data_IF_584198339582
#
_entry.id   IF_584198339582
#
_cell.length_a   1.000
_cell.length_b   1.000
_cell.length_c   1.000
_cell.angle_alpha   90.00
_cell.angle_beta   90.00
_cell.angle_gamma   90.00
#
_symmetry.space_group_name_H-M   'P 1'
#
loop_
_entity.id
_entity.type
_entity.pdbx_description
1 polymer ?
#
# COMPACT_ATOMS: atom_id res chain seq x y z
N UNK A 1 38.42 5.64 -49.88
CA UNK A 1 38.92 4.12 -50.80
C UNK A 1 39.15 3.33 -50.00
N UNK A 2 39.05 2.43 -49.72
CA UNK A 2 38.90 1.05 -49.61
C UNK A 2 38.93 0.73 -48.11
N UNK A 3 37.44 0.14 -47.71
CA UNK A 3 37.24 -1.72 -48.07
C UNK A 3 37.92 -2.72 -47.49
N UNK A 4 37.54 -3.14 -46.74
CA UNK A 4 37.75 -4.80 -46.05
C UNK A 4 37.30 -4.75 -44.74
N UNK A 5 35.99 -5.35 -44.39
CA UNK A 5 35.33 -6.62 -45.13
C UNK A 5 35.87 -7.81 -43.72
N UNK A 6 34.67 -8.29 -43.22
CA UNK A 6 34.36 -9.79 -42.74
C UNK A 6 35.39 -9.95 -41.30
N UNK A 7 34.62 -10.24 -40.25
CA UNK A 7 34.05 -11.55 -40.09
C UNK A 7 33.08 -12.23 -38.94
N UNK A 8 31.65 -12.82 -38.99
CA UNK A 8 31.30 -13.56 -37.76
C UNK A 8 32.01 -14.89 -37.29
N UNK A 9 31.67 -14.01 -35.93
CA UNK A 9 31.94 -15.69 -35.29
C UNK A 9 31.23 -16.15 -34.61
N UNK A 10 30.08 -17.15 -34.45
CA UNK A 10 29.39 -17.67 -33.48
C UNK A 10 29.97 -18.85 -33.13
N UNK A 11 30.13 -18.28 -31.53
CA UNK A 11 30.96 -19.80 -30.70
C UNK A 11 29.33 -20.06 -29.55
N UNK A 12 29.22 -21.07 -30.23
CA UNK A 12 28.21 -22.01 -29.35
C UNK A 12 28.83 -22.89 -28.60
N UNK A 13 28.17 -22.72 -27.39
CA UNK A 13 28.52 -23.11 -26.16
C UNK A 13 27.48 -24.19 -25.71
N UNK A 14 27.34 -25.48 -26.07
CA UNK A 14 26.66 -26.56 -25.52
C UNK A 14 27.28 -27.00 -24.40
N UNK A 15 26.61 -26.27 -23.09
CA UNK A 15 26.69 -26.85 -21.76
C UNK A 15 25.87 -27.72 -21.26
N UNK A 16 26.05 -29.25 -21.06
CA UNK A 16 25.16 -29.96 -20.50
C UNK A 16 24.40 -29.83 -19.18
N UNK A 17 22.73 -30.59 -19.25
CA UNK A 17 22.65 -30.65 -17.78
C UNK A 17 22.85 -31.88 -17.38
N UNK A 18 23.62 -31.50 -16.02
CA UNK A 18 23.49 -32.52 -15.15
C UNK A 18 22.08 -32.75 -14.29
N UNK A 19 21.14 -33.68 -14.38
CA UNK A 19 20.03 -33.99 -13.59
C UNK A 19 20.65 -35.45 -12.77
N UNK A 20 20.92 -35.01 -11.15
CA UNK A 20 21.34 -35.83 -10.43
C UNK A 20 19.95 -36.63 -9.62
N UNK A 21 19.33 -37.60 -10.26
CA UNK A 21 18.31 -37.88 -9.76
C UNK A 21 18.83 -38.85 -8.43
N UNK A 22 18.48 -38.53 -7.04
CA UNK A 22 18.98 -39.41 -6.14
C UNK A 22 17.61 -40.05 -5.34
N UNK A 23 17.37 -41.64 -5.99
CA UNK A 23 16.18 -42.31 -5.31
C UNK A 23 17.42 -42.98 -4.26
N UNK A 24 17.12 -42.94 -2.83
CA UNK A 24 16.38 -43.83 -1.76
C UNK A 24 15.31 -43.64 -0.62
N UNK A 25 14.37 -44.65 -0.93
CA UNK A 25 14.72 -46.23 -0.76
C UNK A 25 13.79 -45.65 0.77
N UNK A 26 12.64 -46.56 0.83
CA UNK A 26 11.28 -47.07 1.66
C UNK A 26 12.03 -47.56 2.67
N UNK A 27 11.98 -47.17 4.18
CA UNK A 27 11.46 -48.07 4.84
C UNK A 27 10.20 -47.27 5.60
N UNK A 28 9.21 -48.41 5.39
CA UNK A 28 7.92 -48.63 6.22
C UNK A 28 8.59 -49.02 7.68
N UNK A 29 7.45 -48.48 8.92
CA UNK A 29 7.44 -48.76 10.06
C UNK A 29 6.95 -48.03 10.79
N UNK A 30 5.44 -48.48 11.49
CA UNK A 30 4.75 -48.74 12.96
C UNK A 30 4.29 -47.80 13.27
N UNK A 31 2.76 -46.95 13.77
CA UNK A 31 1.98 -46.43 14.49
C UNK A 31 2.24 -47.49 15.74
N UNK A 32 1.93 -46.76 16.81
CA UNK A 32 0.88 -46.99 17.62
C UNK A 32 0.31 -45.41 18.63
N UNK A 33 -0.94 -45.61 18.59
CA UNK A 33 -2.10 -45.61 19.69
C UNK A 33 -1.51 -44.86 20.71
N UNK A 34 -1.82 -43.90 21.48
CA UNK A 34 -2.61 -43.93 22.61
C UNK A 34 -3.54 -42.10 23.44
N UNK A 35 -4.99 -42.57 23.00
CA UNK A 35 -5.93 -42.20 24.39
C UNK A 35 -6.11 -40.08 24.52
N UNK A 36 -7.56 -39.94 24.58
CA UNK A 36 -7.95 -38.99 24.84
C UNK A 36 -8.43 -39.58 26.17
N UNK A 37 -8.62 -38.62 26.90
CA UNK A 37 -8.89 -38.27 28.24
C UNK A 37 -10.52 -37.24 28.54
N UNK A 38 -11.60 -37.88 28.30
CA UNK A 38 -12.83 -37.02 28.95
C UNK A 38 -12.33 -36.86 30.29
N UNK A 39 -13.21 -35.91 30.90
CA UNK A 39 -13.84 -36.35 32.59
C UNK A 39 -15.51 -36.52 32.72
N UNK A 40 -16.07 -37.20 33.43
CA UNK A 40 -17.17 -37.08 33.65
C UNK A 40 -17.81 -35.97 34.63
N UNK A 41 -19.15 -36.11 34.27
CA UNK A 41 -20.32 -35.31 35.62
C UNK A 41 -20.33 -36.50 37.06
N UNK A 42 -20.37 -35.26 37.88
CA UNK A 42 -21.47 -35.49 39.27
C UNK A 42 -21.88 -34.42 39.99
N UNK A 43 -23.24 -34.56 40.13
CA UNK A 43 -24.49 -33.50 40.46
C UNK A 43 -24.60 -33.42 42.05
N UNK A 44 -24.79 -32.15 42.54
CA UNK A 44 -25.76 -31.85 43.99
C UNK A 44 -25.90 -32.20 44.89
N UNK A 45 -25.62 -31.78 46.10
CA UNK A 45 -27.05 -30.87 46.61
C UNK A 45 -26.83 -29.85 47.44
N UNK A 46 -27.36 -28.34 47.23
CA UNK A 46 -27.86 -27.45 48.10
C UNK A 46 -28.38 -27.56 49.51
N UNK A 47 -27.86 -27.00 50.67
CA UNK A 47 -29.05 -26.16 51.33
C UNK A 47 -28.67 -24.69 51.51
N UNK A 48 -29.40 -23.82 51.15
CA UNK A 48 -30.03 -22.66 52.04
C UNK A 48 -29.84 -21.86 53.21
N UNK A 49 -30.00 -20.58 53.09
CA UNK A 49 -30.36 -19.51 54.02
C UNK A 49 -29.42 -18.80 54.57
N UNK A 50 -28.78 -17.66 54.32
CA UNK A 50 -29.60 -16.47 55.64
C UNK A 50 -28.66 -14.86 54.73
N UNK A 51 -30.10 -14.44 54.21
CA UNK A 51 -30.78 -12.78 54.45
C UNK A 51 -29.52 -11.56 55.24
N UNK A 52 -29.90 -10.80 54.49
CA UNK A 52 -29.86 -9.70 55.31
C UNK A 52 -28.03 -8.29 55.11
N UNK A 53 -28.74 -7.34 54.11
CA UNK A 53 -28.66 -6.33 53.92
C UNK A 53 -28.44 -5.35 53.11
N UNK A 54 -28.97 -4.10 52.89
CA UNK A 54 -29.28 -3.17 51.61
C UNK A 54 -28.31 -2.08 52.36
N UNK A 55 -27.68 -1.58 51.52
CA UNK A 55 -26.91 0.16 51.28
C UNK A 55 -28.00 0.89 50.04
N UNK A 56 -28.57 2.07 51.06
CA UNK A 56 -28.91 3.09 50.45
C UNK A 56 -28.06 3.42 49.33
N UNK A 57 -28.98 4.23 48.14
CA UNK A 57 -28.04 4.54 47.05
C UNK A 57 -28.10 6.38 47.57
N UNK A 58 -26.91 6.14 47.43
CA UNK A 58 -26.18 7.84 47.21
C UNK A 58 -26.14 8.51 45.79
N UNK A 59 -27.37 9.55 45.47
CA UNK A 59 -27.41 10.43 44.53
C UNK A 59 -26.13 10.36 43.65
N UNK A 60 -25.21 9.62 42.92
CA UNK A 60 -24.19 10.09 42.36
C UNK A 60 -24.54 10.68 41.24
N UNK A 61 -24.12 12.20 40.87
CA UNK A 61 -24.75 13.04 40.11
C UNK A 61 -23.87 12.62 38.98
N UNK A 62 -24.88 11.88 37.89
CA UNK A 62 -24.54 10.78 36.56
C UNK A 62 -24.06 12.15 35.50
N UNK A 63 -23.31 12.98 35.52
CA UNK A 63 -22.60 13.70 34.58
C UNK A 63 -22.73 12.73 33.55
N UNK A 64 -23.96 12.73 32.53
CA UNK A 64 -24.12 12.06 31.32
C UNK A 64 -22.92 12.49 30.50
N UNK A 65 -21.91 12.03 29.83
CA UNK A 65 -21.16 12.75 28.87
C UNK A 65 -22.62 13.00 27.92
N UNK A 66 -22.07 14.34 27.60
CA UNK A 66 -23.02 14.80 26.73
C UNK A 66 -22.56 14.24 25.09
N UNK A 67 -23.30 13.57 24.46
CA UNK A 67 -22.56 13.07 22.73
C UNK A 67 -21.88 13.66 22.10
N UNK A 68 -20.71 13.72 22.46
CA UNK A 68 -19.85 14.11 21.56
C UNK A 68 -19.86 14.22 19.97
N UNK A 69 -20.30 14.84 18.76
CA UNK A 69 -20.68 14.61 17.88
C UNK A 69 -19.51 14.27 17.23
N UNK A 70 -19.20 13.53 16.60
CA UNK A 70 -18.07 13.22 16.36
C UNK A 70 -17.27 13.69 15.18
N UNK A 71 -16.76 15.01 15.49
CA UNK A 71 -16.07 16.55 14.33
C UNK A 71 -15.56 15.51 13.47
N UNK A 72 -16.21 15.77 12.69
CA UNK A 72 -16.26 14.74 10.89
C UNK A 72 -14.53 15.48 10.40
N UNK A 73 -13.69 14.72 10.41
CA UNK A 73 -12.61 15.98 9.73
C UNK A 73 -12.63 16.41 8.34
N UNK A 74 -11.69 17.11 7.91
CA UNK A 74 -11.87 17.49 6.16
C UNK A 74 -11.89 16.49 5.19
N UNK A 75 -10.97 15.59 5.77
CA UNK A 75 -10.77 14.14 4.50
C UNK A 75 -11.42 13.37 4.58
N UNK A 76 -12.39 13.18 6.30
CA UNK A 76 -13.64 11.99 6.21
C UNK A 76 -15.12 12.65 5.63
N UNK A 77 -14.93 14.15 6.07
CA UNK A 77 -16.21 15.06 4.64
C UNK A 77 -15.89 14.93 3.30
N UNK A 78 -14.66 14.85 3.03
CA UNK A 78 -14.33 14.84 1.62
C UNK A 78 -14.68 13.64 0.87
N UNK A 79 -14.10 12.63 1.93
CA UNK A 79 -14.83 11.09 1.62
C UNK A 79 -16.58 10.65 1.48
N UNK A 80 -17.26 11.63 2.06
CA UNK A 80 -18.45 11.03 1.95
C UNK A 80 -19.08 11.61 0.50
N UNK A 81 -18.25 12.54 -0.21
CA UNK A 81 -18.63 13.44 -1.74
C UNK A 81 -18.16 12.48 -3.08
N UNK A 82 -17.05 10.99 -2.22
CA UNK A 82 -16.64 10.41 -3.22
C UNK A 82 -17.98 9.17 -3.98
N UNK A 83 -18.48 8.93 -5.02
CA UNK A 83 -18.80 7.68 -5.22
C UNK A 83 -19.07 6.66 -5.07
N UNK A 84 -19.74 5.81 -4.77
CA UNK A 84 -19.45 4.54 -3.98
C UNK A 84 -20.08 3.33 -5.41
N UNK A 85 -19.21 2.46 -5.82
CA UNK A 85 -19.70 1.90 -7.12
C UNK A 85 -18.92 0.32 -7.08
N UNK A 86 -19.41 -0.89 -7.56
CA UNK A 86 -18.87 -1.91 -7.93
C UNK A 86 -17.49 -1.30 -8.62
N UNK A 87 -16.26 -2.12 -8.28
CA UNK A 87 -15.62 -2.45 -9.68
C UNK A 87 -15.81 -2.50 -11.09
N UNK A 88 -15.25 -1.94 -12.23
CA UNK A 88 -15.77 -1.91 -13.61
C UNK A 88 -14.73 -3.03 -14.21
N UNK A 89 -14.32 -3.21 -14.87
CA UNK A 89 -13.95 -4.78 -15.77
C UNK A 89 -12.43 -4.05 -16.29
N UNK A 90 -11.48 -5.05 -15.78
CA UNK A 90 -10.40 -4.60 -16.60
C UNK A 90 -9.70 -4.74 -17.56
N UNK A 91 -10.89 -5.39 -18.54
CA UNK A 91 -10.80 -5.63 -20.03
C UNK A 91 -10.36 -3.96 -20.80
N UNK A 92 -9.20 -3.94 -21.64
CA UNK A 92 -9.00 -2.81 -22.70
C UNK A 92 -7.87 -2.31 -21.69
N UNK A 93 -7.15 -2.71 -20.35
CA UNK A 93 -6.53 -1.79 -19.59
C UNK A 93 -5.00 -2.50 -19.89
N UNK A 94 -4.12 -1.23 -19.96
CA UNK A 94 -3.08 -1.20 -20.43
C UNK A 94 -2.15 -0.12 -19.63
N UNK A 95 -1.68 -0.44 -18.91
CA UNK A 95 -0.59 0.78 -18.60
C UNK A 95 0.35 1.63 -19.38
N UNK A 96 0.56 1.66 -20.20
CA UNK A 96 1.02 3.09 -21.31
C UNK A 96 -0.38 3.77 -21.98
N UNK A 97 -1.24 3.19 -21.61
CA UNK A 97 -2.60 3.98 -21.94
C UNK A 97 -2.30 5.61 -21.06
N UNK A 98 -1.83 5.50 -19.62
CA UNK A 98 -1.42 6.67 -18.95
C UNK A 98 0.11 7.03 -19.50
N UNK A 99 1.12 6.36 -19.17
CA UNK A 99 2.02 6.73 -19.90
C UNK A 99 3.10 5.99 -19.99
N UNK A 100 4.42 5.57 -20.94
CA UNK A 100 5.45 4.47 -21.18
C UNK A 100 6.67 4.89 -20.19
N UNK A 101 6.78 6.52 -19.79
CA UNK A 101 7.94 7.08 -19.45
C UNK A 101 7.15 7.77 -17.89
N UNK A 102 7.96 8.33 -17.28
CA UNK A 102 8.02 9.68 -16.40
C UNK A 102 7.98 11.16 -17.21
N UNK A 103 6.74 11.97 -17.20
CA UNK A 103 7.11 12.78 -17.16
C UNK A 103 8.12 13.93 -17.39
N UNK A 104 8.81 14.07 -18.77
CA UNK A 104 9.66 14.81 -18.34
C UNK A 104 9.71 16.51 -19.02
N UNK A 105 9.40 17.14 -17.67
CA UNK A 105 8.98 18.72 -17.31
C UNK A 105 10.62 19.88 -17.10
N UNK A 106 10.50 20.70 -17.32
CA UNK A 106 11.56 21.37 -16.48
C UNK A 106 13.18 20.87 -16.65
N UNK A 107 13.31 20.15 -17.24
CA UNK A 107 14.54 19.46 -17.12
C UNK A 107 15.16 18.55 -16.27
N UNK A 108 14.23 17.46 -15.74
CA UNK A 108 14.06 16.83 -15.24
C UNK A 108 12.59 15.89 -14.95
N UNK A 109 12.74 14.13 -14.90
CA UNK A 109 11.80 13.14 -15.24
C UNK A 109 11.14 13.66 -13.45
N UNK A 110 9.62 13.28 -13.88
CA UNK A 110 8.59 12.86 -12.48
C UNK A 110 10.15 12.30 -11.35
N UNK A 111 10.31 10.90 -11.33
CA UNK A 111 11.13 10.06 -10.90
C UNK A 111 11.75 10.84 -9.87
N UNK A 112 13.15 11.85 -10.53
CA UNK A 112 13.72 12.18 -9.51
C UNK A 112 13.24 13.70 -8.95
N UNK A 113 12.18 14.28 -9.55
CA UNK A 113 11.29 15.07 -8.89
C UNK A 113 10.62 14.67 -7.37
N UNK A 114 10.16 13.31 -7.61
CA UNK A 114 9.72 12.90 -6.16
C UNK A 114 10.67 12.17 -5.84
N UNK A 115 11.67 12.27 -6.06
CA UNK A 115 12.89 11.80 -5.14
C UNK A 115 13.61 12.42 -4.33
N UNK A 116 13.85 13.91 -5.37
CA UNK A 116 14.00 15.02 -4.32
C UNK A 116 13.01 15.60 -3.64
N UNK A 117 11.87 15.46 -3.67
CA UNK A 117 11.08 16.05 -2.73
C UNK A 117 10.51 15.39 -1.26
N UNK A 118 11.13 13.76 -1.69
CA UNK A 118 10.90 12.91 -0.43
C UNK A 118 11.70 12.35 0.50
N UNK A 119 12.93 12.43 -0.26
CA UNK A 119 14.46 12.08 0.60
C UNK A 119 14.45 13.68 1.88
N UNK A 120 14.67 13.00 2.55
CA UNK A 120 15.30 13.77 3.63
C UNK A 120 17.18 14.53 3.88
N UNK A 121 17.43 13.71 3.18
CA UNK A 121 18.92 14.45 2.04
C UNK A 121 19.18 13.48 1.17
N UNK A 122 19.86 14.13 0.26
CA UNK A 122 19.99 13.70 -0.96
C UNK A 122 21.32 14.48 -1.93
N UNK A 123 22.12 13.74 -2.65
CA UNK A 123 22.97 14.38 -3.47
C UNK A 123 22.58 13.81 -5.23
N UNK A 124 22.61 14.69 -5.87
CA UNK A 124 22.96 14.42 -7.45
C UNK A 124 24.05 14.34 -7.60
N UNK A 125 24.00 13.32 -9.00
CA UNK A 125 25.00 12.64 -10.07
C UNK A 125 26.13 14.35 -10.15
N UNK A 126 27.02 14.08 -10.38
CA UNK A 126 28.40 15.17 -10.42
C UNK A 126 28.28 15.87 -12.00
N UNK A 127 27.37 15.09 -12.59
CA UNK A 127 27.31 15.26 -14.09
C UNK A 127 25.62 15.77 -14.62
N UNK A 128 24.77 15.75 -13.32
CA UNK A 128 23.61 16.43 -13.67
C UNK A 128 22.82 17.03 -12.55
N UNK A 129 21.71 17.80 -12.71
CA UNK A 129 21.29 18.81 -11.74
C UNK A 129 19.78 18.31 -11.74
N UNK A 130 19.21 16.82 -11.95
CA UNK A 130 18.20 16.06 -11.77
C UNK A 130 18.58 14.91 -11.05
N UNK A 131 19.35 13.71 -11.71
CA UNK A 131 19.61 12.55 -11.59
C UNK A 131 20.40 12.49 -10.20
N UNK A 132 19.48 11.98 -8.84
CA UNK A 132 19.94 11.56 -7.90
C UNK A 132 20.53 10.44 -7.97
N UNK A 133 21.77 10.82 -6.88
CA UNK A 133 22.93 9.74 -7.42
C UNK A 133 22.49 8.82 -5.87
N UNK A 134 22.63 9.78 -4.48
CA UNK A 134 22.09 8.78 -3.20
C UNK A 134 20.99 9.56 -2.23
N UNK A 135 20.51 9.20 -1.70
CA UNK A 135 19.59 9.62 -0.62
C UNK A 135 19.37 8.71 0.39
N UNK A 136 18.40 9.71 1.64
CA UNK A 136 17.92 9.11 2.35
C UNK A 136 16.19 9.12 2.57
N UNK A 137 15.68 8.02 2.91
CA UNK A 137 14.33 7.81 2.57
C UNK A 137 13.64 7.51 4.01
N UNK A 138 12.86 8.66 4.90
CA UNK A 138 11.86 7.83 6.07
C UNK A 138 10.63 7.17 5.28
N UNK A 139 10.75 5.94 5.46
CA UNK A 139 9.47 5.61 4.55
C UNK A 139 8.41 5.51 4.38
N UNK A 140 7.64 6.14 4.24
CA UNK A 140 6.30 6.35 5.34
C UNK A 140 5.63 5.20 5.17
N UNK A 141 5.61 4.14 4.20
CA UNK A 141 5.26 2.51 4.33
C UNK A 141 5.03 2.04 5.71
N UNK A 142 6.67 1.96 5.62
CA UNK A 142 7.37 0.84 7.05
C UNK A 142 7.59 1.69 7.90
N UNK A 143 8.06 2.56 8.06
CA UNK A 143 8.50 3.97 8.87
C UNK A 143 10.11 3.29 9.08
N UNK A 144 10.38 2.75 8.20
CA UNK A 144 12.49 1.92 8.19
C UNK A 144 13.01 3.38 7.37
N UNK A 145 14.09 3.84 7.99
CA UNK A 145 15.27 4.53 7.25
C UNK A 145 15.84 3.60 6.27
N UNK A 146 16.00 4.35 4.64
CA UNK A 146 16.41 3.46 3.80
C UNK A 146 16.98 4.63 3.42
N UNK A 147 18.79 3.77 2.88
CA UNK A 147 19.56 4.62 2.36
C UNK A 147 19.80 4.08 0.90
N UNK A 148 19.70 5.01 -0.02
CA UNK A 148 19.51 5.04 -1.62
C UNK A 148 20.61 5.15 -1.72
N UNK A 149 21.13 3.99 -2.77
CA UNK A 149 22.20 4.17 -3.83
C UNK A 149 21.64 4.10 -5.19
N UNK A 150 21.97 5.01 -5.71
CA UNK A 150 21.75 4.69 -7.35
C UNK A 150 22.45 3.51 -8.11
N UNK A 151 22.12 3.14 -8.82
CA UNK A 151 23.18 1.62 -8.61
C UNK A 151 22.55 -0.06 -8.51
N UNK A 152 23.06 -0.71 -8.46
CA UNK A 152 23.05 -2.44 -8.47
C UNK A 152 22.69 -2.55 -6.81
N UNK A 153 21.73 -3.39 -6.24
CA UNK A 153 20.95 -3.66 -4.94
C UNK A 153 20.14 -2.63 -4.44
N UNK A 154 20.16 -1.43 -3.69
CA UNK A 154 19.62 -0.37 -3.49
C UNK A 154 18.37 0.55 -3.97
N UNK A 155 18.68 0.29 -5.83
CA UNK A 155 17.69 1.56 -6.57
C UNK A 155 16.59 0.67 -6.70
N UNK A 156 16.45 -0.46 -6.33
CA UNK A 156 15.02 -1.33 -6.22
C UNK A 156 14.57 -1.25 -4.94
N UNK A 157 15.29 -0.96 -3.69
CA UNK A 157 15.05 -0.46 -2.64
C UNK A 157 13.72 1.01 -2.35
N UNK A 158 13.92 1.32 -3.30
CA UNK A 158 13.01 2.62 -3.03
C UNK A 158 12.55 3.06 -4.18
N UNK A 159 11.22 2.92 -4.30
CA UNK A 159 9.87 2.90 -5.64
C UNK A 159 9.25 4.54 -5.71
N UNK A 160 8.95 4.71 -6.68
CA UNK A 160 7.88 5.35 -6.75
C UNK A 160 6.61 4.79 -6.97
N UNK A 161 5.92 4.88 -6.16
CA UNK A 161 4.79 4.24 -5.84
C UNK A 161 3.39 5.40 -6.52
N UNK A 162 2.27 4.74 -7.16
CA UNK A 162 1.20 5.56 -7.26
C UNK A 162 0.13 5.35 -6.33
N UNK A 163 -0.05 6.40 -5.51
CA UNK A 163 -0.61 6.22 -4.30
C UNK A 163 -2.10 5.29 -4.15
N UNK A 164 -3.15 5.59 -5.40
CA UNK A 164 -3.80 4.95 -6.12
C UNK A 164 -3.53 4.47 -6.81
N UNK A 165 -3.63 2.69 -7.14
CA UNK A 165 -2.86 2.27 -8.07
C UNK A 165 -3.45 2.30 -9.79
N UNK A 166 -2.76 2.72 -10.48
CA UNK A 166 -3.05 2.66 -11.93
C UNK A 166 -3.93 1.88 -12.75
N UNK A 167 -3.97 0.19 -12.28
CA UNK A 167 -4.80 -0.68 -12.47
C UNK A 167 -5.90 -0.50 -11.48
N UNK A 168 -5.69 -0.03 -10.05
CA UNK A 168 -6.90 -0.03 -9.67
C UNK A 168 -8.19 1.44 -10.00
N UNK A 169 -7.21 2.48 -10.33
CA UNK A 169 -7.73 3.39 -11.00
C UNK A 169 -8.92 3.29 -12.08
N UNK A 170 -8.06 2.20 -12.96
CA UNK A 170 -8.91 1.79 -14.81
C UNK A 170 -10.40 1.22 -13.99
N UNK A 171 -10.30 0.58 -12.99
CA UNK A 171 -11.64 -0.29 -12.56
C UNK A 171 -12.60 0.73 -11.66
N UNK A 172 -11.82 2.00 -11.53
CA UNK A 172 -12.69 3.08 -10.59
C UNK A 172 -12.90 3.98 -11.32
N UNK A 173 -12.56 3.94 -12.95
CA UNK A 173 -13.35 5.61 -13.54
C UNK A 173 -12.12 5.90 -14.56
N UNK A 174 -10.84 5.65 -14.35
CA UNK A 174 -9.70 6.31 -15.03
C UNK A 174 -9.77 5.47 -16.30
N UNK A 175 -10.15 4.27 -16.99
CA UNK A 175 -11.09 3.99 -18.32
C UNK A 175 -11.60 4.76 -18.94
N UNK A 176 -12.27 6.47 -18.26
CA UNK A 176 -13.33 7.04 -18.69
C UNK A 176 -12.65 8.84 -18.89
N UNK A 177 -11.31 8.54 -18.83
CA UNK A 177 -10.63 9.63 -18.42
C UNK A 177 -10.30 9.69 -20.02
N UNK A 178 -9.74 11.17 -20.39
CA UNK A 178 -8.92 11.62 -21.59
C UNK A 178 -7.11 11.01 -21.90
N UNK A 179 -7.09 10.77 -23.08
CA UNK A 179 -5.68 10.64 -22.97
C UNK A 179 -4.58 11.35 -22.00
N UNK A 180 -4.57 12.88 -21.93
CA UNK A 180 -4.46 13.98 -21.31
C UNK A 180 -4.61 14.06 -19.76
N UNK A 181 -5.79 13.63 -19.29
CA UNK A 181 -6.16 13.29 -17.85
C UNK A 181 -5.37 11.84 -17.58
N UNK A 182 -5.38 10.79 -18.04
CA UNK A 182 -4.40 10.07 -17.86
C UNK A 182 -3.01 10.13 -17.51
N UNK A 183 -2.53 11.03 -18.69
CA UNK A 183 -0.99 11.18 -18.42
C UNK A 183 -0.97 12.12 -16.80
N UNK A 184 -1.78 12.62 -16.48
CA UNK A 184 -1.71 13.59 -15.69
C UNK A 184 -1.65 13.04 -14.41
N UNK A 185 -3.14 12.06 -14.24
CA UNK A 185 -2.78 11.57 -13.15
C UNK A 185 -1.84 10.40 -13.53
N UNK A 186 -0.71 9.85 -13.96
CA UNK A 186 -0.08 9.21 -13.91
C UNK A 186 1.24 9.82 -13.65
N UNK A 187 1.53 11.80 -13.58
CA UNK A 187 2.61 12.00 -13.41
C UNK A 187 2.41 13.16 -12.32
N UNK A 188 1.26 13.08 -11.45
CA UNK A 188 0.60 13.89 -10.00
C UNK A 188 1.15 13.24 -8.97
N UNK A 189 2.20 14.51 -8.52
CA UNK A 189 2.98 14.61 -7.62
C UNK A 189 2.30 14.00 -6.56
N UNK A 190 0.41 14.49 -6.44
CA UNK A 190 -0.71 14.11 -5.30
C UNK A 190 -0.50 12.47 -5.36
N UNK A 191 -0.39 12.26 -6.36
CA UNK A 191 0.17 10.48 -6.48
C UNK A 191 0.72 9.69 -6.28
N UNK A 192 1.70 10.56 -6.52
CA UNK A 192 3.49 10.09 -6.26
C UNK A 192 4.09 9.88 -5.04
N UNK A 193 4.72 8.73 -4.79
CA UNK A 193 5.07 8.91 -3.35
C UNK A 193 6.71 7.90 -3.15
N UNK A 194 7.80 8.34 -2.97
CA UNK A 194 8.81 7.87 -2.56
C UNK A 194 8.51 6.92 -1.41
N UNK A 195 8.64 5.36 -1.65
CA UNK A 195 8.61 4.28 -0.56
C UNK A 195 9.23 3.07 -0.41
N UNK A 196 9.60 2.33 0.28
CA UNK A 196 9.91 0.96 0.10
C UNK A 196 9.47 0.19 -1.28
N UNK A 197 10.63 -0.29 -1.97
CA UNK A 197 9.99 -1.64 -3.12
C UNK A 197 9.60 -2.76 -2.70
N UNK A 198 9.93 -3.09 -1.31
CA UNK A 198 9.08 -4.14 -0.94
C UNK A 198 7.68 -3.82 -0.55
N UNK A 199 7.31 -2.74 -0.36
CA UNK A 199 6.19 -2.49 1.03
C UNK A 199 5.44 -2.63 -0.43
N UNK A 200 5.84 -1.71 -1.95
CA UNK A 200 4.92 -1.00 -3.05
C UNK A 200 4.85 -2.57 -3.50
N UNK A 201 5.50 -3.42 -3.92
CA UNK A 201 5.81 -5.07 -4.36
C UNK A 201 4.56 -5.41 -3.55
N UNK A 202 4.18 -5.84 -2.39
CA UNK A 202 3.24 -6.08 -1.39
C UNK A 202 1.99 -5.74 -1.55
N UNK A 203 1.81 -3.83 -1.49
CA UNK A 203 0.72 -3.22 -2.60
C UNK A 203 0.19 -4.18 -3.58
N UNK A 204 1.04 -4.17 -4.74
CA UNK A 204 0.96 -3.93 -5.87
C UNK A 204 -0.46 -3.28 -6.63
N UNK A 205 -1.81 -4.01 -7.28
CA UNK A 205 -2.78 -2.65 -7.64
C UNK A 205 -4.03 -3.26 -6.19
N UNK A 206 -3.49 -3.13 -5.54
CA UNK A 206 -4.58 -3.28 -4.33
C UNK A 206 -5.31 -1.62 -3.76
N UNK A 207 -6.71 -1.70 -3.42
CA UNK A 207 -7.02 -0.86 -2.68
C UNK A 207 -6.84 -0.30 -0.96
N UNK A 208 -7.12 0.90 -0.53
CA UNK A 208 -6.95 0.73 0.86
C UNK A 208 -8.08 -0.57 1.67
N UNK A 209 -8.74 -0.93 0.99
CA UNK A 209 -9.49 -2.18 1.43
C UNK A 209 -8.72 -3.51 1.68
N UNK A 210 -7.84 -3.36 0.84
CA UNK A 210 -7.11 -4.85 0.57
C UNK A 210 -5.69 -4.81 1.21
N UNK A 211 -5.35 -3.73 1.07
CA UNK A 211 -3.85 -3.09 1.58
C UNK A 211 -3.70 -1.96 2.34
N UNK A 212 -3.50 -1.82 3.64
CA UNK A 212 -2.56 -0.37 4.44
C UNK A 212 -0.92 -0.53 4.71
N UNK A 213 -0.40 0.50 4.97
CA UNK A 213 1.06 0.90 5.28
C UNK A 213 1.17 -0.06 6.16
N UNK A 214 2.32 -0.75 6.63
CA UNK A 214 2.54 -1.17 7.80
C UNK A 214 2.74 -0.32 8.93
N UNK A 215 3.41 1.06 8.85
CA UNK A 215 3.16 2.29 9.66
C UNK A 215 1.82 2.92 9.79
N UNK A 216 1.57 2.38 11.06
CA UNK A 216 0.15 2.50 11.35
C UNK A 216 0.19 4.48 11.17
N UNK A 217 0.92 4.84 11.96
CA UNK A 217 1.31 6.54 11.99
C UNK A 217 0.53 6.87 10.61
N UNK A 218 1.49 6.36 9.86
CA UNK A 218 0.98 7.49 8.22
C UNK A 218 -0.41 7.01 7.37
N UNK A 219 -0.97 6.20 8.41
CA UNK A 219 -2.49 5.98 7.55
C UNK A 219 -3.01 6.65 7.19
N UNK A 220 -3.24 7.31 8.77
CA UNK A 220 -3.99 8.74 8.02
C UNK A 220 -4.06 9.29 7.06
N UNK A 221 -2.54 10.08 6.58
CA UNK A 221 -2.23 10.34 5.48
C UNK A 221 -2.09 10.01 4.13
N UNK A 222 -1.83 8.64 4.37
CA UNK A 222 -2.11 8.00 3.41
C UNK A 222 -3.43 7.77 2.44
N UNK A 223 -4.87 7.41 3.42
CA UNK A 223 -6.23 7.56 2.79
C UNK A 223 -6.53 8.92 2.30
N UNK A 224 -6.29 9.68 3.13
CA UNK A 224 -6.58 11.28 2.71
C UNK A 224 -5.73 11.13 1.95
N UNK A 225 -4.71 11.29 1.10
CA UNK A 225 -4.06 11.29 0.01
C UNK A 225 -5.02 10.57 -0.93
N UNK A 226 -5.30 9.29 -0.80
CA UNK A 226 -6.63 8.75 -1.81
C UNK A 226 -7.47 9.49 -2.15
N UNK A 227 -8.27 9.56 -1.26
CA UNK A 227 -8.71 10.92 -1.02
C UNK A 227 -9.09 11.83 -1.87
N UNK A 228 -7.86 12.70 -2.19
CA UNK A 228 -7.57 13.63 -2.91
C UNK A 228 -7.64 13.34 -3.90
N UNK A 229 -6.56 12.61 -4.49
CA UNK A 229 -6.54 11.87 -5.71
C UNK A 229 -7.44 11.67 -6.43
N UNK A 230 -8.81 10.82 -5.70
CA UNK A 230 -9.75 10.23 -5.75
C UNK A 230 -10.92 11.64 -6.85
N UNK A 231 -10.93 12.46 -5.73
CA UNK A 231 -11.75 13.78 -5.80
C UNK A 231 -11.04 14.47 -7.35
N UNK A 232 -9.52 14.57 -7.03
CA UNK A 232 -8.97 15.31 -8.61
C UNK A 232 -9.44 14.86 -10.01
N UNK A 233 -9.43 13.42 -9.98
CA UNK A 233 -9.50 12.35 -11.32
C UNK A 233 -11.38 12.24 -11.38
N UNK A 234 -11.86 12.61 -10.05
CA UNK A 234 -13.42 11.61 -10.28
C UNK A 234 -13.53 10.34 -10.51
N UNK A 235 -12.66 9.64 -9.76
CA UNK A 235 -12.71 8.42 -9.68
C UNK A 235 -14.14 8.12 -8.24
N UNK A 236 -14.02 6.82 -8.13
CA UNK A 236 -15.14 5.97 -7.12
C UNK A 236 -14.50 5.30 -6.33
N UNK A 237 -15.06 4.91 -5.29
CA UNK A 237 -14.18 3.67 -4.38
C UNK A 237 -15.71 2.37 -4.07
N UNK A 238 -15.36 1.42 -4.12
CA UNK A 238 -16.15 0.38 -3.79
C UNK A 238 -16.38 0.43 -2.30
N UNK A 239 -17.40 0.04 -1.52
CA UNK A 239 -18.29 -0.32 -0.48
C UNK A 239 -16.72 -0.78 0.59
N UNK A 240 -16.46 -1.73 0.48
CA UNK A 240 -15.08 -2.34 0.95
C UNK A 240 -14.00 -1.44 1.36
N UNK A 241 -13.78 -0.17 0.26
CA UNK A 241 -12.99 0.64 0.07
C UNK A 241 -13.26 1.79 0.91
N UNK A 242 -14.44 2.13 1.12
CA UNK A 242 -14.74 3.52 1.90
C UNK A 242 -14.80 3.19 3.44
N UNK A 243 -15.16 1.82 3.36
CA UNK A 243 -15.39 1.30 4.41
C UNK A 243 -14.22 1.52 5.61
N UNK A 244 -13.13 1.37 4.64
CA UNK A 244 -11.89 0.79 4.99
C UNK A 244 -10.86 2.31 5.31
N UNK A 245 -11.17 3.51 4.16
CA UNK A 245 -10.83 4.28 4.63
C UNK A 245 -11.72 5.07 5.84
N UNK A 246 -12.88 5.31 5.65
CA UNK A 246 -13.68 5.65 6.69
C UNK A 246 -13.25 5.16 8.55
N UNK A 247 -13.05 4.19 8.60
CA UNK A 247 -12.43 3.78 9.33
C UNK A 247 -11.14 4.00 9.61
N UNK A 248 -10.28 4.24 8.89
CA UNK A 248 -9.00 4.85 9.31
C UNK A 248 -9.35 6.45 9.90
N UNK A 249 -9.91 6.97 8.99
CA UNK A 249 -10.27 8.47 9.00
C UNK A 249 -11.10 8.40 10.47
N UNK A 250 -11.81 8.12 10.84
CA UNK A 250 -12.40 8.18 12.43
C UNK A 250 -11.49 8.25 13.28
N UNK A 251 -10.40 7.63 13.22
CA UNK A 251 -9.42 7.88 14.31
C UNK A 251 -8.70 9.29 14.07
N UNK A 252 -8.90 9.85 13.16
CA UNK A 252 -7.73 10.91 12.54
C UNK A 252 -8.89 12.41 12.68
N UNK A 253 -9.28 12.93 13.89
CA UNK A 253 -10.07 13.60 13.49
C UNK A 253 -10.03 15.15 13.20
N UNK A 254 -8.85 15.72 12.95
CA UNK A 254 -8.17 16.82 12.40
C UNK A 254 -7.50 16.21 10.61
N UNK A 255 -7.08 15.06 10.15
CA UNK A 255 -7.03 14.98 9.09
C UNK A 255 -7.40 15.65 7.73
N UNK A 256 -6.36 16.51 7.35
CA UNK A 256 -6.83 17.21 6.14
C UNK A 256 -6.48 16.78 5.13
N UNK A 257 -6.95 16.74 3.60
CA UNK A 257 -6.46 16.15 2.75
C UNK A 257 -5.27 17.36 2.19
N UNK A 258 -4.15 16.47 1.60
CA UNK A 258 -3.29 17.33 1.32
C UNK A 258 -3.24 18.21 -0.05
N UNK A 259 -2.56 18.79 -0.03
CA UNK A 259 -2.72 20.19 -1.52
C UNK A 259 -1.93 19.46 -2.31
N UNK A 260 -2.02 19.56 -3.35
CA UNK A 260 -1.16 18.74 -4.42
C UNK A 260 -0.22 20.02 -4.68
#
# INVERSE_FOLDING_TARGET
MKSLSSANLLIGVLGTVFILASFFGCTDTSEPDRTSPTPSVTETPDPSVSESATPEPTPSGSTNPEPTTSASSPALTALSAIPIKGRAPKTGYDRDLFASDWDYSFGCDMRNKILRRDFIEFQFRSDSSCLIATGVLLDPYTGQTINFVRGVGTSNEVQIDHVVAVSDAWQKGAQQLSSAQRYAFYNDPLNLLAVSGSANAQKSDSDAASWLPSNKAYRCAYVARQVAVKISYSLWVTQAEYDAIDRVLRDCPEQALPTG
#
